data_IF_653769284699
#
_entry.id   IF_653769284699
#
_cell.length_a   1.000
_cell.length_b   1.000
_cell.length_c   1.000
_cell.angle_alpha   90.00
_cell.angle_beta   90.00
_cell.angle_gamma   90.00
#
_symmetry.space_group_name_H-M   'P 1'
#
loop_
_entity.id
_entity.type
_entity.pdbx_description
1 polymer ?
#
# COMPACT_ATOMS: atom_id res chain seq x y z
N UNK A 1 35.37 -20.66 42.29
CA UNK A 1 33.98 -20.71 42.23
C UNK A 1 33.11 -20.60 41.02
N UNK A 2 32.18 -21.09 41.42
CA UNK A 2 31.50 -21.96 39.60
C UNK A 2 31.03 -20.19 39.44
N UNK A 3 31.11 -20.56 37.71
CA UNK A 3 30.45 -19.93 36.83
C UNK A 3 28.86 -19.99 36.62
N UNK A 4 27.82 -19.31 37.57
CA UNK A 4 26.72 -19.56 37.44
C UNK A 4 25.70 -18.95 36.15
N UNK A 5 25.87 -19.65 35.03
CA UNK A 5 24.90 -19.36 34.04
C UNK A 5 23.96 -19.08 34.17
N UNK A 6 23.59 -17.32 34.00
CA UNK A 6 22.16 -16.89 34.41
C UNK A 6 21.49 -17.41 32.59
N UNK A 7 20.27 -17.81 32.90
CA UNK A 7 19.51 -18.12 31.79
C UNK A 7 18.25 -17.43 31.99
N UNK A 8 17.58 -17.15 30.76
CA UNK A 8 16.25 -16.40 30.69
C UNK A 8 15.28 -16.81 31.29
N UNK A 9 14.42 -16.43 32.29
CA UNK A 9 13.61 -17.16 32.88
C UNK A 9 12.56 -17.75 31.76
N UNK A 10 12.16 -17.01 30.70
CA UNK A 10 10.80 -17.38 30.00
C UNK A 10 10.82 -18.22 29.39
N UNK A 11 12.26 -18.43 28.34
CA UNK A 11 13.02 -19.33 27.58
C UNK A 11 14.11 -19.93 27.34
N UNK A 12 14.57 -19.70 28.60
CA UNK A 12 15.98 -20.60 29.29
C UNK A 12 17.25 -20.27 28.56
N UNK A 13 16.95 -19.10 27.90
CA UNK A 13 18.34 -19.11 26.96
C UNK A 13 19.50 -18.22 27.72
N UNK A 14 20.29 -18.92 27.09
CA UNK A 14 21.98 -18.71 27.88
C UNK A 14 21.91 -17.29 27.94
N UNK A 15 21.93 -16.29 28.79
CA UNK A 15 22.46 -14.62 28.95
C UNK A 15 23.54 -14.20 28.77
N UNK A 16 24.55 -15.36 28.49
CA UNK A 16 26.18 -14.99 28.89
C UNK A 16 26.56 -13.51 27.44
N UNK A 17 25.55 -13.71 26.21
CA UNK A 17 25.96 -12.58 25.15
C UNK A 17 24.98 -11.25 25.03
N UNK A 18 24.12 -11.01 25.92
CA UNK A 18 22.83 -10.32 25.80
C UNK A 18 22.81 -9.42 27.16
N UNK A 19 22.66 -7.80 27.14
CA UNK A 19 22.21 -7.13 28.19
C UNK A 19 21.06 -7.70 28.92
N UNK A 20 21.38 -8.12 30.63
CA UNK A 20 20.41 -8.57 31.00
C UNK A 20 19.41 -7.57 31.69
N UNK A 21 18.51 -7.78 31.83
CA UNK A 21 17.24 -7.07 32.20
C UNK A 21 16.81 -7.27 32.97
N UNK A 22 16.80 -6.49 34.77
CA UNK A 22 16.07 -7.28 35.75
C UNK A 22 14.87 -6.51 36.20
N UNK A 23 13.61 -7.25 36.45
CA UNK A 23 12.27 -6.83 36.50
C UNK A 23 12.09 -5.49 37.90
N UNK A 24 12.97 -5.21 38.37
CA UNK A 24 13.25 -4.40 39.18
C UNK A 24 12.59 -3.12 39.13
N UNK A 25 12.12 -2.65 38.08
CA UNK A 25 11.52 -1.20 37.43
C UNK A 25 10.41 -0.98 37.61
N UNK A 26 9.56 -1.67 38.02
CA UNK A 26 8.22 -1.70 37.55
C UNK A 26 7.52 -2.33 38.99
N UNK A 27 6.80 -2.02 39.94
CA UNK A 27 6.32 -3.27 41.36
C UNK A 27 4.55 -3.52 40.45
N UNK A 28 3.87 -2.85 39.96
CA UNK A 28 2.34 -3.49 39.34
C UNK A 28 3.06 -4.39 38.30
N UNK A 29 4.21 -4.56 37.89
CA UNK A 29 4.44 -5.37 37.01
C UNK A 29 5.30 -7.12 37.54
N UNK A 30 5.38 -7.01 38.49
CA UNK A 30 6.32 -7.75 39.18
C UNK A 30 4.89 -8.86 39.94
N UNK A 31 3.55 -8.36 40.41
CA UNK A 31 2.66 -9.13 41.28
C UNK A 31 1.91 -10.32 39.70
N UNK A 32 1.88 -9.22 39.26
CA UNK A 32 1.21 -9.95 37.48
C UNK A 32 1.64 -11.09 36.90
N UNK A 33 3.25 -10.75 36.80
CA UNK A 33 3.91 -11.38 36.13
C UNK A 33 3.57 -12.66 37.15
N UNK A 34 3.90 -12.87 38.62
CA UNK A 34 4.17 -13.27 39.47
C UNK A 34 2.64 -14.85 39.12
N UNK A 35 1.36 -13.76 39.15
CA UNK A 35 0.36 -14.66 39.04
C UNK A 35 0.38 -15.59 37.91
N UNK A 36 0.72 -14.75 36.51
CA UNK A 36 0.98 -15.93 35.25
C UNK A 36 1.80 -16.78 35.62
N UNK A 37 2.86 -16.68 36.09
CA UNK A 37 3.90 -17.65 36.57
C UNK A 37 3.35 -18.55 37.40
N UNK A 38 2.74 -18.40 38.09
CA UNK A 38 2.21 -19.61 39.26
C UNK A 38 1.16 -20.27 38.39
N UNK A 39 0.12 -19.73 37.71
CA UNK A 39 -0.73 -20.06 36.75
C UNK A 39 0.13 -21.26 35.65
N UNK A 40 0.67 -21.05 34.86
CA UNK A 40 1.70 -21.95 33.87
C UNK A 40 2.75 -22.80 34.62
N UNK A 41 2.95 -22.51 35.30
CA UNK A 41 4.23 -23.42 35.87
C UNK A 41 4.28 -23.73 37.46
N UNK A 42 3.47 -23.12 38.14
CA UNK A 42 2.93 -24.08 39.35
C UNK A 42 4.26 -23.31 41.13
N UNK A 43 4.96 -22.75 40.69
CA UNK A 43 5.79 -21.93 41.63
C UNK A 43 5.75 -20.35 40.95
N UNK A 44 6.43 -19.46 42.12
CA UNK A 44 6.63 -17.90 42.23
C UNK A 44 8.11 -17.48 41.38
N UNK A 45 8.16 -16.63 40.93
CA UNK A 45 9.15 -16.41 40.36
C UNK A 45 10.25 -15.64 41.54
N UNK A 46 11.35 -15.87 41.73
CA UNK A 46 12.06 -14.85 42.90
C UNK A 46 12.83 -13.48 42.17
N UNK A 47 12.96 -12.25 42.83
CA UNK A 47 13.59 -11.41 42.81
C UNK A 47 14.53 -11.07 41.55
N UNK A 48 15.32 -11.74 41.55
CA UNK A 48 16.60 -11.96 40.74
C UNK A 48 16.76 -12.64 39.82
N UNK A 49 15.34 -13.21 39.41
CA UNK A 49 14.90 -13.65 37.73
C UNK A 49 15.65 -12.99 36.91
N UNK A 50 16.38 -13.48 35.44
CA UNK A 50 16.57 -12.40 34.33
C UNK A 50 16.01 -12.42 33.10
N UNK A 51 15.48 -11.73 32.72
CA UNK A 51 14.60 -11.97 31.35
C UNK A 51 15.70 -11.44 30.11
N UNK A 52 15.68 -12.03 28.89
CA UNK A 52 16.18 -11.74 28.06
C UNK A 52 15.03 -10.66 26.90
N UNK A 53 15.87 -9.70 25.95
CA UNK A 53 14.87 -8.14 25.30
C UNK A 53 14.11 -8.86 24.63
N UNK A 54 13.95 -10.28 24.26
CA UNK A 54 13.02 -10.56 22.57
C UNK A 54 12.04 -10.50 24.31
N UNK A 55 12.03 -11.49 24.90
CA UNK A 55 10.96 -12.05 26.65
C UNK A 55 10.29 -10.38 26.64
N UNK A 56 11.34 -9.64 27.05
CA UNK A 56 10.88 -8.16 27.65
C UNK A 56 9.82 -7.23 26.51
N UNK A 57 10.27 -7.45 25.15
CA UNK A 57 9.32 -6.78 24.18
C UNK A 57 8.69 -7.81 23.97
N UNK A 58 8.52 -9.17 23.77
CA UNK A 58 7.14 -9.36 23.36
C UNK A 58 6.29 -8.94 24.40
N UNK A 59 6.76 -9.36 25.71
CA UNK A 59 5.36 -8.80 26.96
C UNK A 59 5.49 -7.08 27.25
N UNK A 60 5.92 -6.25 27.11
CA UNK A 60 5.78 -4.75 27.04
C UNK A 60 4.97 -4.74 26.10
N UNK A 61 4.74 -4.97 24.92
CA UNK A 61 3.60 -5.28 23.60
C UNK A 61 2.36 -5.55 24.52
N UNK A 62 2.25 -6.53 25.02
CA UNK A 62 0.89 -7.12 25.80
C UNK A 62 0.53 -6.80 26.50
N UNK A 63 0.99 -5.99 27.44
CA UNK A 63 0.79 -5.18 28.65
C UNK A 63 0.36 -3.75 28.08
N UNK A 64 0.56 -3.29 26.68
CA UNK A 64 -0.06 -1.75 26.07
C UNK A 64 -1.05 -2.54 25.12
N UNK A 65 -1.31 -3.31 25.63
CA UNK A 65 -2.78 -3.90 24.74
C UNK A 65 -4.07 -4.09 25.44
N UNK A 66 -3.36 -4.33 27.08
CA UNK A 66 -4.73 -4.80 27.91
C UNK A 66 -5.05 -3.46 28.59
N UNK A 67 -4.45 -1.69 28.55
CA UNK A 67 -5.19 -0.94 29.26
C UNK A 67 -5.79 0.34 28.31
N UNK A 68 -6.76 -0.75 27.77
CA UNK A 68 -7.95 0.68 27.47
C UNK A 68 -9.87 -0.36 27.37
N UNK A 69 -9.93 -0.30 28.89
CA UNK A 69 -11.14 -0.61 28.73
C UNK A 69 -11.73 0.31 29.91
N UNK A 70 -12.33 1.00 30.08
CA UNK A 70 -12.50 1.92 31.23
C UNK A 70 -14.72 2.00 30.72
N UNK A 71 -15.53 1.55 31.61
CA UNK A 71 -16.75 1.42 31.87
C UNK A 71 -17.55 2.53 31.61
N UNK A 72 -18.49 2.37 30.42
CA UNK A 72 -19.58 2.76 30.95
C UNK A 72 -20.83 2.62 29.98
N UNK A 73 -22.14 1.64 30.11
CA UNK A 73 -23.07 1.61 29.95
C UNK A 73 -23.77 2.26 28.57
N UNK A 74 -24.33 0.85 27.79
CA UNK A 74 -25.22 1.03 26.62
C UNK A 74 -26.14 0.26 26.85
N UNK A 75 -27.44 0.12 27.01
CA UNK A 75 -28.16 -1.00 26.87
C UNK A 75 -28.20 -1.93 25.44
N UNK A 76 -28.87 -3.14 25.73
CA UNK A 76 -28.59 -3.94 24.55
C UNK A 76 -29.90 -4.34 24.18
N UNK A 77 -30.37 -4.20 22.77
CA UNK A 77 -31.35 -4.68 22.18
C UNK A 77 -30.41 -5.85 21.15
N UNK A 78 -31.51 -6.96 21.20
CA UNK A 78 -30.92 -8.36 21.07
C UNK A 78 -31.85 -8.77 19.99
N UNK A 79 -31.05 -9.12 18.81
CA UNK A 79 -31.07 -10.17 17.72
C UNK A 79 -30.17 -10.81 17.60
N UNK A 80 -30.22 -12.19 17.83
CA UNK A 80 -29.44 -13.33 17.49
C UNK A 80 -29.08 -13.83 16.17
N UNK A 81 -27.94 -13.85 15.81
CA UNK A 81 -27.63 -14.79 14.82
C UNK A 81 -26.34 -15.52 15.30
N UNK A 82 -26.46 -16.78 15.63
CA UNK A 82 -25.63 -17.85 15.67
C UNK A 82 -24.40 -18.25 14.44
N UNK A 83 -23.39 -18.18 14.69
CA UNK A 83 -21.89 -18.81 14.32
C UNK A 83 -21.26 -19.28 14.99
N UNK A 84 -21.40 -20.59 15.12
CA UNK A 84 -20.15 -21.60 15.80
C UNK A 84 -18.63 -21.12 15.18
N UNK A 85 -17.32 -20.99 16.16
CA UNK A 85 -16.06 -21.12 15.92
C UNK A 85 -15.50 -22.61 15.44
N UNK A 86 -15.38 -22.76 14.40
CA UNK A 86 -14.37 -23.85 13.80
C UNK A 86 -12.56 -23.61 14.21
N UNK A 87 -12.52 -24.51 15.22
CA UNK A 87 -10.69 -25.23 15.71
C UNK A 87 -9.93 -25.54 14.58
N UNK A 88 -9.11 -25.34 14.18
CA UNK A 88 -8.19 -26.09 13.47
C UNK A 88 -7.24 -26.73 14.62
N UNK A 89 -6.90 -27.85 14.42
CA UNK A 89 -5.96 -28.37 15.27
C UNK A 89 -4.67 -28.50 14.50
N UNK A 90 -4.10 -28.49 14.66
CA UNK A 90 -2.33 -28.54 14.44
C UNK A 90 -1.83 -29.91 14.92
N UNK A 91 -1.71 -31.34 13.80
CA UNK A 91 -1.19 -32.45 14.23
C UNK A 91 -0.08 -32.60 13.76
N UNK A 92 1.11 -32.02 15.31
CA UNK A 92 2.53 -32.56 14.89
C UNK A 92 2.78 -34.14 14.84
N UNK A 93 3.79 -34.43 13.93
CA UNK A 93 4.14 -35.75 13.70
C UNK A 93 5.31 -35.71 15.08
N UNK A 94 4.87 -36.60 16.05
CA UNK A 94 6.23 -37.12 17.20
C UNK A 94 6.25 -38.46 16.54
N UNK A 95 7.63 -38.50 16.26
CA UNK A 95 8.43 -39.70 15.84
C UNK A 95 8.66 -40.54 17.02
N UNK A 96 8.26 -41.73 17.36
CA UNK A 96 8.93 -42.84 17.79
C UNK A 96 9.07 -44.38 17.51
N UNK A 97 10.31 -44.51 17.70
CA UNK A 97 10.95 -45.88 17.48
C UNK A 97 9.98 -47.43 18.01
N UNK A 98 9.92 -48.28 16.84
CA UNK A 98 10.12 -49.57 17.14
C UNK A 98 9.67 -50.39 16.25
N UNK A 99 10.36 -51.46 16.69
CA UNK A 99 10.70 -52.35 15.66
C UNK A 99 9.85 -53.95 15.26
N UNK A 100 9.47 -54.55 14.39
CA UNK A 100 9.58 -55.82 14.18
C UNK A 100 8.89 -56.53 13.17
N UNK A 101 9.33 -56.83 12.28
CA UNK A 101 8.79 -58.32 11.65
C UNK A 101 7.10 -58.93 10.77
N UNK A 102 7.26 -58.90 9.52
CA UNK A 102 6.37 -60.02 8.56
C UNK A 102 4.81 -59.25 8.01
N UNK A 103 5.08 -59.36 6.46
CA UNK A 103 4.27 -60.01 5.34
C UNK A 103 2.83 -59.49 5.74
N UNK A 104 2.07 -59.18 4.97
CA UNK A 104 1.32 -59.61 3.87
C UNK A 104 0.58 -58.91 2.80
N UNK A 105 0.29 -59.24 1.53
CA UNK A 105 -0.73 -58.71 0.81
C UNK A 105 -1.01 -57.35 0.44
N UNK A 106 -1.21 -57.49 -1.53
CA UNK A 106 -1.63 -56.40 -1.94
C UNK A 106 -2.55 -55.87 -1.64
N UNK A 107 -2.77 -54.31 -1.90
CA UNK A 107 -4.31 -53.57 -2.10
C UNK A 107 -3.95 -52.35 -3.55
N UNK A 108 -4.33 -53.12 -4.65
CA UNK A 108 -4.13 -51.87 -5.90
C UNK A 108 -6.04 -51.01 -5.27
N UNK A 109 -5.11 -50.17 -5.78
CA UNK A 109 -6.26 -48.57 -6.52
C UNK A 109 -5.36 -47.43 -5.10
N UNK A 110 -4.46 -46.90 -5.74
CA UNK A 110 -4.66 -45.47 -5.30
C UNK A 110 -4.79 -44.92 -7.18
N UNK A 111 -5.67 -44.05 -7.81
CA UNK A 111 -5.73 -43.42 -8.78
C UNK A 111 -4.63 -42.08 -8.68
N UNK A 112 -4.08 -42.12 -9.41
CA UNK A 112 -2.78 -40.96 -9.73
C UNK A 112 -3.64 -39.95 -9.72
N UNK A 113 -4.18 -38.49 -9.08
CA UNK A 113 -5.34 -37.43 -8.85
C UNK A 113 -3.95 -36.65 -10.07
N UNK A 114 -4.34 -37.13 -10.85
CA UNK A 114 -3.69 -35.82 -12.09
C UNK A 114 -4.42 -34.33 -11.73
N UNK A 115 -3.66 -33.70 -11.46
CA UNK A 115 -3.54 -32.58 -11.68
C UNK A 115 -3.74 -31.56 -12.90
N UNK A 116 -4.85 -31.02 -13.79
CA UNK A 116 -4.84 -30.16 -14.98
C UNK A 116 -4.27 -29.27 -14.70
N UNK A 117 -3.31 -29.05 -14.72
CA UNK A 117 -3.05 -27.20 -15.24
C UNK A 117 -2.79 -26.78 -16.52
N UNK A 118 -3.37 -25.72 -16.41
CA UNK A 118 -3.21 -25.27 -17.77
C UNK A 118 -1.96 -24.08 -18.14
N UNK A 119 -1.08 -25.05 -17.98
CA UNK A 119 0.25 -23.85 -18.40
C UNK A 119 0.79 -24.34 -19.37
N UNK A 120 0.99 -23.92 -20.11
CA UNK A 120 2.21 -24.06 -21.81
C UNK A 120 3.73 -24.54 -21.44
N UNK A 121 4.60 -24.99 -21.67
CA UNK A 121 5.33 -25.51 -21.79
C UNK A 121 5.99 -25.41 -23.04
N UNK A 122 6.33 -24.16 -23.73
CA UNK A 122 7.30 -24.23 -24.98
C UNK A 122 8.94 -25.11 -24.87
N UNK A 123 9.03 -25.99 -25.80
CA UNK A 123 10.11 -26.69 -25.63
C UNK A 123 11.86 -26.23 -25.68
N UNK A 124 12.28 -26.70 -25.01
CA UNK A 124 13.84 -25.64 -24.90
C UNK A 124 14.65 -26.01 -25.94
N UNK A 125 15.32 -25.11 -26.88
CA UNK A 125 15.68 -24.91 -27.74
C UNK A 125 17.22 -23.87 -27.21
N UNK A 126 18.20 -23.96 -27.56
CA UNK A 126 19.42 -23.30 -27.89
C UNK A 126 19.43 -22.50 -29.17
N UNK A 127 19.13 -23.18 -30.02
CA UNK A 127 19.27 -22.83 -31.54
C UNK A 127 17.92 -21.50 -32.24
N UNK A 128 16.57 -21.86 -31.85
CA UNK A 128 16.00 -21.31 -32.31
C UNK A 128 14.93 -20.51 -31.27
N UNK A 129 14.29 -19.31 -31.80
CA UNK A 129 13.76 -18.70 -30.70
C UNK A 129 12.31 -19.19 -30.10
N UNK A 130 12.21 -19.24 -28.90
CA UNK A 130 10.48 -20.12 -28.76
C UNK A 130 9.98 -19.12 -29.16
N UNK A 131 9.66 -17.90 -29.25
CA UNK A 131 8.58 -17.46 -29.34
C UNK A 131 8.10 -17.74 -31.69
N UNK A 132 8.77 -17.38 -32.05
CA UNK A 132 8.98 -17.22 -33.44
C UNK A 132 9.26 -18.54 -34.16
N UNK A 133 9.96 -19.96 -33.39
CA UNK A 133 10.85 -20.94 -34.14
C UNK A 133 11.58 -20.16 -34.85
N UNK A 134 11.99 -19.32 -35.47
CA UNK A 134 13.54 -18.63 -35.88
C UNK A 134 14.59 -18.88 -35.81
N UNK A 135 15.63 -19.16 -36.52
CA UNK A 135 16.83 -19.90 -36.31
C UNK A 135 17.29 -18.63 -35.82
N UNK A 136 18.31 -18.97 -34.83
CA UNK A 136 18.93 -17.97 -34.15
C UNK A 136 20.64 -17.95 -34.53
N UNK A 137 20.83 -18.08 -36.26
CA UNK A 137 22.04 -18.33 -36.49
C UNK A 137 22.57 -17.27 -37.15
N UNK A 138 23.88 -16.82 -37.20
CA UNK A 138 24.79 -15.39 -37.22
C UNK A 138 24.32 -14.38 -38.16
N UNK A 139 22.81 -13.55 -37.39
CA UNK A 139 22.51 -12.75 -38.15
C UNK A 139 21.25 -12.23 -37.58
N UNK A 140 20.54 -13.02 -36.70
CA UNK A 140 19.45 -12.39 -35.94
C UNK A 140 19.87 -12.07 -34.49
N UNK A 141 19.27 -10.58 -34.08
CA UNK A 141 20.15 -10.20 -32.47
C UNK A 141 19.10 -10.73 -31.38
N UNK A 142 20.02 -11.55 -30.86
CA UNK A 142 18.63 -12.82 -30.00
C UNK A 142 19.50 -12.74 -28.50
N UNK A 143 18.70 -12.90 -27.04
CA UNK A 143 19.03 -12.62 -26.20
C UNK A 143 18.35 -14.15 -25.30
N UNK A 144 19.48 -14.50 -23.53
CA UNK A 144 18.73 -15.31 -23.04
C UNK A 144 17.85 -14.00 -22.38
N UNK A 145 16.51 -14.98 -22.41
CA UNK A 145 15.29 -14.54 -21.77
C UNK A 145 15.69 -13.73 -20.19
N UNK A 146 15.53 -13.00 -19.40
CA UNK A 146 15.86 -12.70 -17.82
C UNK A 146 14.95 -13.06 -17.05
N UNK A 147 15.14 -13.09 -15.99
CA UNK A 147 14.17 -14.15 -15.13
C UNK A 147 13.15 -13.25 -14.94
N UNK A 148 13.13 -11.88 -14.98
CA UNK A 148 11.71 -10.95 -14.93
C UNK A 148 10.76 -11.46 -16.03
N UNK A 149 12.00 -11.92 -17.45
CA UNK A 149 10.85 -11.96 -18.88
C UNK A 149 9.81 -13.04 -18.39
N UNK A 150 10.76 -14.34 -18.06
CA UNK A 150 10.45 -15.47 -17.66
C UNK A 150 8.89 -15.76 -16.70
N UNK A 151 9.08 -14.94 -15.63
CA UNK A 151 8.62 -14.99 -14.54
C UNK A 151 7.23 -13.91 -14.83
N UNK A 152 6.89 -12.67 -15.52
CA UNK A 152 6.16 -12.09 -16.38
C UNK A 152 5.13 -12.25 -17.23
N UNK A 153 6.38 -13.10 -18.05
CA UNK A 153 4.99 -14.07 -19.07
C UNK A 153 4.56 -15.40 -18.54
N UNK A 154 4.87 -16.09 -17.46
CA UNK A 154 4.32 -16.70 -16.50
C UNK A 154 3.08 -16.30 -15.62
N UNK A 155 3.42 -15.39 -15.22
CA UNK A 155 2.26 -14.67 -14.65
C UNK A 155 0.82 -13.90 -15.44
N UNK A 156 1.54 -13.48 -16.36
CA UNK A 156 0.17 -12.43 -17.19
C UNK A 156 0.00 -13.18 -18.35
N UNK A 157 0.23 -15.25 -18.95
CA UNK A 157 0.14 -15.54 -20.08
C UNK A 157 0.40 -17.12 -19.48
N UNK A 158 0.64 -17.24 -18.02
CA UNK A 158 0.35 -19.13 -18.11
C UNK A 158 1.50 -19.47 -18.78
N UNK A 159 2.32 -18.83 -19.62
CA UNK A 159 3.55 -19.64 -20.44
C UNK A 159 4.44 -20.09 -19.03
N UNK A 160 5.28 -20.95 -19.52
CA UNK A 160 6.53 -21.31 -18.74
C UNK A 160 7.33 -21.36 -19.43
N UNK A 161 8.48 -20.53 -19.42
CA UNK A 161 10.22 -20.89 -20.24
C UNK A 161 11.30 -21.39 -19.02
N UNK A 162 12.09 -22.29 -19.41
CA UNK A 162 12.88 -23.39 -18.74
C UNK A 162 13.90 -21.68 -18.66
N UNK A 163 15.05 -21.88 -17.41
CA UNK A 163 16.20 -21.27 -17.50
C UNK A 163 16.97 -21.56 -18.81
N UNK A 164 17.49 -20.62 -19.42
CA UNK A 164 18.31 -20.44 -20.68
C UNK A 164 17.66 -20.24 -21.80
N UNK A 165 16.28 -20.57 -21.56
CA UNK A 165 15.33 -19.96 -22.88
C UNK A 165 15.80 -18.79 -23.97
N UNK A 166 15.93 -18.83 -24.95
CA UNK A 166 16.31 -17.78 -25.85
C UNK A 166 14.77 -17.30 -26.30
N UNK A 167 14.87 -15.70 -26.86
CA UNK A 167 14.55 -15.18 -28.07
C UNK A 167 15.44 -14.13 -28.48
N UNK A 168 14.39 -13.99 -29.84
CA UNK A 168 15.25 -12.68 -30.79
C UNK A 168 14.29 -11.89 -30.31
N UNK A 169 15.37 -10.64 -30.22
CA UNK A 169 15.16 -9.07 -30.01
C UNK A 169 14.08 -8.13 -30.53
N UNK A 170 13.33 -8.81 -31.31
CA UNK A 170 11.71 -8.30 -32.09
C UNK A 170 10.68 -8.56 -31.15
N UNK A 171 10.77 -9.46 -29.79
CA UNK A 171 9.88 -10.02 -29.68
C UNK A 171 10.28 -9.64 -27.86
N UNK A 172 11.36 -8.66 -27.39
CA UNK A 172 11.84 -7.85 -25.96
C UNK A 172 11.91 -6.59 -26.25
N UNK A 173 10.86 -6.07 -25.32
CA UNK A 173 10.90 -4.69 -25.15
C UNK A 173 11.43 -4.59 -23.48
N UNK A 174 12.37 -3.77 -23.45
CA UNK A 174 12.64 -3.59 -21.92
C UNK A 174 12.49 -5.12 -21.23
N UNK A 175 11.82 -5.44 -20.24
CA UNK A 175 11.92 -6.77 -19.42
C UNK A 175 10.17 -7.32 -19.61
N UNK A 176 9.54 -7.14 -20.80
CA UNK A 176 8.23 -7.63 -20.85
C UNK A 176 8.40 -8.37 -22.31
N UNK A 177 7.73 -9.14 -22.73
CA UNK A 177 7.24 -9.48 -24.28
C UNK A 177 6.52 -8.54 -24.85
N UNK A 178 6.72 -8.09 -26.23
CA UNK A 178 6.03 -7.14 -27.16
C UNK A 178 4.55 -7.94 -27.48
N UNK A 179 3.51 -7.23 -27.57
CA UNK A 179 2.21 -7.53 -27.86
C UNK A 179 2.13 -8.25 -28.98
N UNK A 180 2.92 -8.21 -30.60
CA UNK A 180 2.50 -9.47 -30.97
C UNK A 180 3.43 -10.62 -30.70
N UNK A 181 4.77 -10.68 -29.72
CA UNK A 181 4.81 -12.37 -29.17
C UNK A 181 3.84 -12.47 -28.32
N UNK A 182 2.98 -12.14 -27.63
CA UNK A 182 2.18 -11.93 -26.59
C UNK A 182 0.85 -12.87 -27.66
N UNK A 183 0.77 -12.32 -28.72
CA UNK A 183 -0.71 -12.97 -29.58
C UNK A 183 -0.02 -14.25 -30.30
N UNK A 184 1.20 -14.94 -30.57
CA UNK A 184 1.88 -15.85 -31.22
C UNK A 184 1.95 -16.84 -30.11
N UNK A 185 2.30 -16.41 -28.33
CA UNK A 185 1.96 -17.16 -27.36
C UNK A 185 0.76 -17.56 -27.06
N UNK A 186 -0.38 -16.67 -27.22
CA UNK A 186 -1.85 -17.13 -26.75
C UNK A 186 -2.20 -18.49 -28.04
N UNK A 187 -1.58 -18.26 -29.11
CA UNK A 187 -1.98 -19.76 -30.21
C UNK A 187 -1.32 -20.72 -29.76
N UNK A 188 -0.35 -20.86 -28.75
CA UNK A 188 0.61 -21.86 -28.78
C UNK A 188 -0.47 -22.29 -27.31
N UNK A 189 -0.92 -21.49 -26.62
CA UNK A 189 -1.90 -22.41 -25.10
C UNK A 189 -3.24 -22.63 -26.30
N UNK A 190 -3.27 -22.73 -27.30
CA UNK A 190 -4.76 -23.27 -27.70
C UNK A 190 -3.80 -24.61 -28.28
N UNK A 191 -3.17 -24.38 -28.46
CA UNK A 191 -2.32 -25.80 -29.71
C UNK A 191 -1.85 -26.99 -28.70
N UNK A 192 -1.17 -26.93 -27.25
CA UNK A 192 0.03 -27.28 -26.47
C UNK A 192 -0.90 -27.05 -25.49
N UNK A 193 -2.14 -27.51 -24.63
CA UNK A 193 -2.62 -27.65 -23.55
C UNK A 193 -2.19 -28.91 -22.70
N UNK A 194 -1.09 -29.55 -22.69
CA UNK A 194 -0.38 -30.84 -22.28
C UNK A 194 -0.38 -31.07 -20.64
N UNK A 195 -1.01 -31.82 -20.28
CA UNK A 195 -1.09 -31.95 -18.49
C UNK A 195 0.38 -31.97 -18.20
N UNK A 196 0.85 -30.96 -17.50
CA UNK A 196 2.10 -31.16 -16.62
C UNK A 196 2.20 -32.39 -15.38
N UNK A 197 3.02 -33.02 -15.78
CA UNK A 197 3.31 -34.29 -15.48
C UNK A 197 3.83 -34.20 -14.48
N UNK A 198 3.76 -34.91 -12.93
CA UNK A 198 4.28 -34.53 -11.49
C UNK A 198 5.29 -33.59 -11.33
N UNK A 199 6.73 -34.61 -12.13
CA UNK A 199 7.52 -34.18 -12.10
C UNK A 199 8.38 -32.74 -12.42
N UNK A 200 7.34 -32.22 -13.32
CA UNK A 200 7.29 -31.02 -14.24
C UNK A 200 6.93 -30.21 -12.89
N UNK A 201 6.19 -30.42 -12.51
CA UNK A 201 5.58 -28.94 -11.47
C UNK A 201 6.17 -29.24 -10.16
N UNK A 202 6.73 -30.42 -10.08
CA UNK A 202 8.28 -30.32 -8.94
C UNK A 202 9.55 -29.46 -9.39
N UNK A 203 9.71 -29.74 -10.03
CA UNK A 203 11.10 -28.78 -11.08
C UNK A 203 10.28 -27.59 -10.95
N UNK A 204 9.12 -26.97 -11.43
CA UNK A 204 9.19 -25.67 -11.86
C UNK A 204 8.71 -24.99 -9.83
N UNK A 205 8.74 -25.62 -8.96
CA UNK A 205 8.22 -25.36 -7.66
C UNK A 205 9.60 -24.94 -7.01
N UNK A 206 10.50 -26.03 -7.39
CA UNK A 206 12.29 -25.92 -6.76
C UNK A 206 12.84 -25.08 -7.41
N UNK A 207 12.39 -24.47 -8.57
CA UNK A 207 12.99 -23.57 -9.70
C UNK A 207 12.68 -22.03 -9.09
N UNK A 208 11.34 -22.06 -9.02
CA UNK A 208 10.62 -20.74 -8.29
C UNK A 208 11.22 -20.99 -6.49
N UNK A 209 11.34 -22.33 -5.97
CA UNK A 209 12.25 -21.77 -4.82
C UNK A 209 13.62 -21.38 -4.81
N UNK A 210 14.47 -21.86 -5.53
CA UNK A 210 15.58 -21.84 -6.02
C UNK A 210 15.71 -20.13 -6.14
N UNK A 211 15.29 -19.42 -6.90
CA UNK A 211 14.91 -18.12 -7.30
C UNK A 211 14.78 -17.65 -6.30
N UNK A 212 13.67 -17.74 -5.47
CA UNK A 212 13.16 -17.11 -3.77
C UNK A 212 14.04 -17.27 -3.06
N UNK A 213 14.87 -18.34 -3.06
CA UNK A 213 16.43 -18.56 -2.47
C UNK A 213 17.33 -17.47 -2.37
N UNK A 214 17.67 -17.62 -4.22
CA UNK A 214 19.03 -16.20 -4.25
C UNK A 214 18.54 -15.22 -4.15
N UNK A 215 17.23 -14.26 -4.22
CA UNK A 215 16.89 -13.42 -3.89
C UNK A 215 16.75 -13.19 -2.39
N UNK A 216 17.52 -12.58 -1.88
CA UNK A 216 18.18 -12.12 -0.72
C UNK A 216 16.19 -11.48 0.10
N UNK A 217 16.24 -11.47 1.33
CA UNK A 217 14.75 -11.69 1.91
C UNK A 217 14.68 -10.05 2.25
N UNK A 218 15.55 -9.56 1.62
CA UNK A 218 15.59 -7.99 1.39
C UNK A 218 14.24 -7.33 0.53
N UNK A 219 14.68 -7.86 -0.79
CA UNK A 219 13.59 -7.09 -1.68
C UNK A 219 12.41 -7.69 -2.04
N UNK A 220 11.87 -8.76 -1.19
CA UNK A 220 11.01 -9.39 -1.30
C UNK A 220 9.89 -8.87 -0.18
N UNK A 221 10.02 -7.96 0.92
CA UNK A 221 9.24 -7.80 1.55
C UNK A 221 9.45 -6.52 1.45
N UNK A 222 10.41 -5.14 0.33
CA UNK A 222 9.13 -4.33 0.06
C UNK A 222 7.59 -4.43 0.21
N UNK A 223 7.20 -4.14 1.32
CA UNK A 223 6.10 -4.19 0.69
C UNK A 223 5.21 -3.60 -0.41
N UNK A 224 4.90 -4.31 -1.17
CA UNK A 224 3.76 -4.15 -2.72
C UNK A 224 3.54 -3.02 -2.14
N UNK A 225 3.84 -1.67 -2.75
CA UNK A 225 2.64 -0.47 -2.56
C UNK A 225 1.70 -0.83 -2.76
N UNK A 226 0.54 -0.91 -2.50
CA UNK A 226 -0.58 -1.32 -2.68
C UNK A 226 -1.43 -0.33 -3.70
N UNK A 227 -1.10 0.90 -3.64
CA UNK A 227 -1.04 2.30 -4.59
C UNK A 227 0.48 2.22 -5.10
N UNK A 228 0.72 2.51 -6.35
CA UNK A 228 1.69 3.00 -7.11
C UNK A 228 1.34 3.25 -8.47
N UNK A 229 1.73 5.27 -8.33
CA UNK A 229 1.48 6.04 -9.04
C UNK A 229 2.84 6.13 -10.36
N UNK A 230 3.67 5.47 -9.63
CA UNK A 230 4.95 5.76 -11.25
C UNK A 230 5.23 4.64 -12.12
N UNK A 231 3.86 3.27 -12.22
CA UNK A 231 3.83 2.38 -13.34
C UNK A 231 2.03 3.22 -13.92
N UNK A 232 3.06 3.84 -15.20
CA UNK A 232 1.50 4.58 -15.58
C UNK A 232 0.38 3.61 -16.14
N UNK A 233 0.84 2.30 -16.06
CA UNK A 233 -0.63 1.52 -16.64
C UNK A 233 -0.86 0.67 -15.95
N UNK A 234 -0.76 0.93 -14.31
CA UNK A 234 -1.10 0.16 -13.29
C UNK A 234 -3.04 0.52 -13.34
N UNK A 235 -2.98 1.85 -13.16
CA UNK A 235 -4.64 2.05 -13.25
C UNK A 235 -5.67 2.86 -14.62
N UNK A 236 -6.53 2.75 -14.54
CA UNK A 236 -7.35 3.53 -15.91
C UNK A 236 -7.45 4.87 -15.28
N UNK A 237 -8.22 5.72 -16.29
CA UNK A 237 -8.84 6.82 -15.86
C UNK A 237 -9.60 6.88 -14.87
N UNK A 238 -10.28 6.00 -15.01
CA UNK A 238 -11.54 6.07 -13.99
C UNK A 238 -11.37 5.69 -12.13
N UNK A 239 -10.35 5.07 -12.47
CA UNK A 239 -9.29 4.91 -11.03
C UNK A 239 -8.75 5.84 -10.66
N UNK A 240 -8.08 6.87 -11.49
CA UNK A 240 -7.01 7.95 -11.56
C UNK A 240 -8.48 8.94 -11.14
N UNK A 241 -9.28 9.35 -11.70
CA UNK A 241 -10.65 9.66 -10.80
C UNK A 241 -11.25 9.58 -9.51
N UNK A 242 -11.23 8.01 -9.34
CA UNK A 242 -11.63 7.77 -8.17
C UNK A 242 -10.70 7.73 -6.76
N UNK A 243 -9.50 7.80 -6.99
CA UNK A 243 -8.59 8.08 -6.20
C UNK A 243 -8.04 9.54 -6.30
N UNK A 244 -7.61 9.94 -7.06
CA UNK A 244 -7.13 10.96 -6.95
C UNK A 244 -8.14 12.50 -7.54
N UNK A 245 -9.53 12.15 -7.91
CA UNK A 245 -10.32 13.33 -8.44
C UNK A 245 -10.34 13.97 -10.04
N UNK A 246 -8.63 13.56 -10.82
CA UNK A 246 -8.50 13.68 -11.38
C UNK A 246 -8.27 12.66 -12.36
N UNK A 247 -8.05 13.25 -14.01
CA UNK A 247 -8.23 12.08 -14.68
C UNK A 247 -5.90 12.16 -15.09
N UNK A 248 -6.03 10.96 -15.41
CA UNK A 248 -4.41 10.66 -15.73
C UNK A 248 -4.07 11.58 -16.66
N UNK A 249 -4.52 11.52 -17.55
CA UNK A 249 -3.74 13.13 -18.03
C UNK A 249 -3.50 14.87 -17.51
N UNK A 250 -4.24 14.66 -16.55
CA UNK A 250 -4.34 16.08 -15.96
C UNK A 250 -3.43 15.90 -14.33
N UNK A 251 -3.54 14.30 -13.87
CA UNK A 251 -2.00 14.50 -13.13
C UNK A 251 -0.76 14.22 -13.38
N UNK A 252 -0.74 13.83 -15.29
CA UNK A 252 0.97 13.72 -15.29
C UNK A 252 1.12 14.78 -15.46
N UNK A 253 -0.26 15.83 -16.17
CA UNK A 253 0.55 17.51 -16.44
C UNK A 253 0.79 18.11 -14.97
N UNK A 254 -0.10 17.65 -13.89
CA UNK A 254 0.34 18.11 -12.74
C UNK A 254 1.62 18.33 -12.15
N UNK A 255 2.25 16.75 -12.50
CA UNK A 255 3.14 15.91 -11.49
C UNK A 255 4.42 16.75 -12.86
N UNK A 256 4.00 17.18 -13.72
CA UNK A 256 5.33 18.11 -14.51
C UNK A 256 5.59 19.21 -13.87
N UNK A 257 4.02 20.18 -13.98
CA UNK A 257 4.15 21.37 -13.24
C UNK A 257 5.29 21.59 -12.01
N UNK A 258 5.01 20.37 -11.34
CA UNK A 258 5.46 20.74 -9.48
C UNK A 258 7.06 20.53 -9.69
N UNK A 259 7.70 21.29 -9.10
CA UNK A 259 9.26 21.01 -8.64
C UNK A 259 9.56 20.54 -7.59
N UNK A 260 9.71 18.74 -7.34
CA UNK A 260 10.32 18.66 -6.25
C UNK A 260 11.28 17.98 -6.29
N UNK A 261 12.21 17.08 -4.99
CA UNK A 261 13.55 16.63 -5.14
C UNK A 261 12.79 15.07 -5.09
N UNK A 262 12.98 13.91 -5.71
CA UNK A 262 12.83 12.82 -5.46
C UNK A 262 13.63 12.26 -3.96
N UNK A 263 13.27 11.10 -3.25
CA UNK A 263 13.81 11.29 -2.86
C UNK A 263 14.21 9.38 -2.63
N UNK A 264 14.68 8.82 -2.31
CA UNK A 264 15.16 7.15 -1.88
C UNK A 264 14.05 6.66 -1.44
N UNK A 265 13.12 6.96 -0.90
CA UNK A 265 11.61 6.45 -0.70
C UNK A 265 10.49 7.20 -1.20
N UNK A 266 10.28 7.62 -2.00
CA UNK A 266 9.30 7.93 -3.04
C UNK A 266 9.93 9.35 -4.46
N UNK A 267 9.11 9.12 -5.04
CA UNK A 267 9.19 9.90 -6.14
C UNK A 267 7.87 10.96 -6.22
N UNK A 268 7.78 12.20 -6.78
CA UNK A 268 7.47 13.57 -6.98
C UNK A 268 5.50 12.77 -7.68
N UNK A 269 4.93 11.91 -8.52
CA UNK A 269 4.18 10.92 -8.65
C UNK A 269 3.53 10.72 -7.78
N UNK A 270 4.75 9.49 -6.49
CA UNK A 270 3.84 8.96 -5.97
C UNK A 270 3.77 9.80 -4.28
N UNK A 271 4.08 11.03 -4.22
CA UNK A 271 4.02 12.10 -3.33
C UNK A 271 2.69 12.89 -3.70
N UNK A 272 2.43 13.16 -4.99
CA UNK A 272 1.65 14.27 -5.61
C UNK A 272 0.06 13.21 -5.09
N UNK A 273 0.45 11.38 -5.71
CA UNK A 273 -0.45 10.41 -5.69
C UNK A 273 -1.06 10.23 -3.99
N UNK A 274 -0.62 10.52 -3.55
CA UNK A 274 -0.45 10.46 -1.84
C UNK A 274 -1.28 11.99 -1.60
N UNK A 275 -1.05 12.88 -1.42
CA UNK A 275 -1.52 13.68 -1.27
C UNK A 275 -3.18 13.94 -1.64
N UNK A 276 -3.17 13.96 -3.17
CA UNK A 276 -4.32 13.78 -4.14
C UNK A 276 -5.37 12.57 -3.59
N UNK A 277 -4.94 11.70 -3.14
CA UNK A 277 -5.56 10.24 -2.14
C UNK A 277 -6.30 11.01 -1.45
N UNK A 278 -5.33 11.94 -0.16
CA UNK A 278 -5.91 11.85 0.99
C UNK A 278 -6.83 13.38 1.06
N UNK A 279 -6.84 13.73 0.21
CA UNK A 279 -7.74 14.86 0.17
C UNK A 279 -9.18 14.48 -1.14
N UNK A 280 -9.00 13.72 -1.71
CA UNK A 280 -10.19 12.65 -2.52
C UNK A 280 -10.90 11.86 -1.10
N UNK A 281 -10.17 10.75 -0.67
CA UNK A 281 -10.96 10.28 0.46
C UNK A 281 -11.04 10.35 1.71
N UNK A 282 -10.24 11.38 2.26
CA UNK A 282 -9.98 11.78 3.69
C UNK A 282 -9.59 10.82 4.32
N UNK A 283 -9.21 9.69 3.90
CA UNK A 283 -8.52 8.74 5.07
C UNK A 283 -7.33 9.30 5.56
N UNK A 284 -7.06 8.53 6.90
CA UNK A 284 -6.26 9.33 8.12
C UNK A 284 -4.83 8.96 7.26
N UNK A 285 -3.83 9.57 8.20
CA UNK A 285 -2.24 9.24 7.51
C UNK A 285 -1.89 7.65 8.05
N UNK A 286 -2.52 7.16 8.83
CA UNK A 286 -1.98 6.19 9.24
C UNK A 286 -2.70 4.61 8.08
N UNK A 287 -3.68 4.71 7.79
CA UNK A 287 -4.34 4.00 6.54
C UNK A 287 -3.43 4.12 5.39
N UNK A 288 -3.18 5.43 5.31
CA UNK A 288 -2.50 5.90 3.97
C UNK A 288 -1.29 5.17 3.77
N UNK A 289 -0.42 5.34 5.02
CA UNK A 289 0.87 4.73 5.56
C UNK A 289 0.80 3.12 4.84
N UNK A 290 -0.51 2.18 5.35
CA UNK A 290 -0.62 1.02 4.82
C UNK A 290 -0.57 0.68 3.60
N UNK A 291 -1.65 1.46 2.41
CA UNK A 291 -1.77 1.40 1.44
C UNK A 291 -0.49 1.47 0.42
N UNK A 292 0.12 3.25 1.26
CA UNK A 292 1.61 3.15 -0.20
C UNK A 292 2.77 2.35 0.64
N UNK A 293 2.56 1.58 1.31
CA UNK A 293 3.28 0.98 1.69
C UNK A 293 4.60 1.64 2.69
N UNK A 294 4.15 2.93 3.01
CA UNK A 294 5.30 3.80 4.05
C UNK A 294 5.40 2.81 5.38
N UNK A 295 6.37 3.24 5.79
CA UNK A 295 7.07 2.75 7.26
C UNK A 295 6.15 3.27 8.32
N UNK A 296 5.72 4.19 7.98
CA UNK A 296 4.70 5.40 9.44
C UNK A 296 4.10 6.51 8.98
N UNK A 297 2.98 6.44 9.81
CA UNK A 297 1.85 7.99 9.26
C UNK A 297 2.48 9.05 9.51
N UNK A 298 4.13 9.35 10.00
CA UNK A 298 4.75 10.76 10.10
C UNK A 298 5.49 11.09 8.89
N UNK A 299 5.77 9.78 8.08
CA UNK A 299 6.09 9.90 6.84
C UNK A 299 5.28 10.52 5.78
N UNK A 300 4.19 10.04 5.82
CA UNK A 300 2.95 10.42 5.12
C UNK A 300 2.97 11.82 5.45
N UNK A 301 2.67 11.87 6.61
CA UNK A 301 2.44 13.52 6.93
C UNK A 301 3.64 14.64 6.33
N UNK A 302 4.93 14.14 7.08
CA UNK A 302 6.03 14.76 5.67
C UNK A 302 5.68 14.89 4.46
N UNK A 303 5.39 13.97 3.26
CA UNK A 303 5.10 13.63 2.35
C UNK A 303 4.14 14.66 1.80
N UNK A 304 3.06 14.09 2.35
CA UNK A 304 1.99 15.28 1.65
C UNK A 304 1.77 17.09 2.15
N UNK A 305 2.61 17.12 2.84
CA UNK A 305 3.01 18.72 3.27
C UNK A 305 4.29 18.95 1.93
N UNK A 306 4.94 18.01 2.24
CA UNK A 306 5.95 18.56 0.74
C UNK A 306 5.35 18.71 -0.38
N UNK A 307 4.44 17.94 -0.92
CA UNK A 307 3.70 17.71 -2.02
C UNK A 307 2.56 19.27 -2.37
N UNK A 308 1.57 19.55 -0.65
CA UNK A 308 1.26 20.52 -0.97
C UNK A 308 2.17 22.20 -1.05
N UNK A 309 2.91 21.94 -0.22
CA UNK A 309 3.98 23.34 -0.23
C UNK A 309 4.40 23.36 -1.66
N UNK A 310 4.69 22.01 -2.36
CA UNK A 310 5.52 22.13 -4.06
C UNK A 310 4.04 22.80 -4.92
N UNK A 311 2.88 22.56 -4.40
CA UNK A 311 1.62 22.68 -5.30
C UNK A 311 1.23 24.50 -5.09
N UNK A 312 1.79 24.90 -4.03
CA UNK A 312 1.56 26.20 -3.52
C UNK A 312 2.36 26.94 -4.20
N UNK A 313 3.26 26.58 -4.10
CA UNK A 313 4.93 27.35 -4.62
C UNK A 313 4.38 27.15 -6.53
N UNK A 314 4.13 26.07 -7.39
CA UNK A 314 4.18 26.16 -8.56
C UNK A 314 3.20 26.10 -9.67
N UNK A 315 2.07 25.50 -8.54
CA UNK A 315 0.79 25.19 -9.65
C UNK A 315 -0.18 26.23 -8.93
N UNK A 316 -0.26 27.02 -7.95
CA UNK A 316 -1.42 27.42 -7.66
C UNK A 316 -1.10 29.21 -8.02
N UNK A 317 0.33 29.66 -8.09
CA UNK A 317 0.47 31.10 -8.54
C UNK A 317 -0.22 31.17 -10.67
N UNK A 318 0.03 29.80 -11.03
CA UNK A 318 0.23 29.79 -12.20
C UNK A 318 -1.73 29.48 -12.45
N UNK A 319 -2.71 29.11 -11.63
CA UNK A 319 -4.15 28.73 -12.38
C UNK A 319 -4.67 29.02 -11.21
N UNK A 320 -3.90 29.97 -9.79
CA UNK A 320 -5.25 30.37 -9.05
C UNK A 320 -5.14 31.70 -8.72
N UNK A 321 -5.83 32.68 -8.20
CA UNK A 321 -5.19 34.13 -7.27
C UNK A 321 -5.16 35.18 -8.37
N UNK A 322 -5.16 36.50 -8.49
CA UNK A 322 -5.77 37.42 -9.18
C UNK A 322 -4.61 37.62 -9.99
N UNK A 323 -3.22 37.23 -9.61
CA UNK A 323 -1.81 37.40 -10.87
C UNK A 323 -1.97 36.25 -12.14
N UNK A 324 -2.79 35.35 -12.09
CA UNK A 324 -3.00 33.99 -13.03
C UNK A 324 -3.68 34.68 -14.29
N UNK A 325 -4.67 35.67 -14.30
CA UNK A 325 -5.79 35.46 -15.25
C UNK A 325 -5.60 37.30 -15.34
N UNK A 326 -5.62 37.96 -16.35
CA UNK A 326 -5.98 39.05 -16.74
C UNK A 326 -7.32 39.81 -16.94
N UNK A 327 -7.64 40.93 -16.62
CA UNK A 327 -9.25 41.10 -16.89
C UNK A 327 -9.87 40.96 -18.56
N UNK A 328 -8.79 41.23 -19.39
CA UNK A 328 -9.25 40.85 -20.79
C UNK A 328 -9.44 39.52 -21.24
N UNK A 329 -8.41 38.65 -21.00
CA UNK A 329 -8.62 37.62 -20.83
C UNK A 329 -9.83 36.90 -19.99
N UNK A 330 -10.42 37.63 -19.01
CA UNK A 330 -11.93 37.54 -18.16
C UNK A 330 -12.87 37.75 -19.24
N UNK A 331 -12.81 38.51 -19.77
CA UNK A 331 -13.96 39.24 -20.74
C UNK A 331 -13.88 38.88 -21.80
N UNK A 332 -12.77 38.13 -22.71
CA UNK A 332 -12.78 37.15 -23.61
C UNK A 332 -13.43 35.52 -23.19
N UNK A 333 -12.89 35.37 -22.53
CA UNK A 333 -12.76 33.13 -22.32
C UNK A 333 -14.22 33.24 -20.96
N UNK A 334 -14.61 34.24 -20.47
CA UNK A 334 -15.24 33.68 -18.97
C UNK A 334 -16.10 34.24 -18.65
N UNK A 335 -16.50 35.72 -19.72
CA UNK A 335 -17.80 36.32 -19.42
C UNK A 335 -18.98 35.93 -20.32
N UNK A 336 -19.92 35.41 -20.06
CA UNK A 336 -21.05 34.61 -20.74
C UNK A 336 -21.65 35.82 -21.51
N UNK A 337 -22.42 35.85 -22.66
CA UNK A 337 -22.99 36.76 -23.41
C UNK A 337 -24.14 37.28 -22.63
N UNK A 338 -25.26 36.04 -21.91
CA UNK A 338 -25.97 36.35 -21.16
C UNK A 338 -25.63 37.20 -19.87
N UNK A 339 -24.74 37.16 -18.99
CA UNK A 339 -24.04 38.33 -18.07
C UNK A 339 -23.72 39.20 -18.45
N UNK A 340 -23.07 39.24 -19.86
CA UNK A 340 -22.39 40.26 -20.42
C UNK A 340 -24.20 41.60 -20.38
N UNK A 341 -24.76 40.67 -20.97
CA UNK A 341 -26.20 41.46 -21.92
C UNK A 341 -27.21 42.08 -20.53
N UNK A 342 -27.19 41.72 -19.30
CA UNK A 342 -28.16 41.72 -18.51
C UNK A 342 -27.43 42.26 -17.35
N UNK A 343 -25.69 42.45 -16.90
CA UNK A 343 -25.24 42.97 -15.93
C UNK A 343 -24.30 44.48 -16.51
N UNK A 344 -24.03 44.47 -17.93
CA UNK A 344 -22.75 45.53 -18.13
C UNK A 344 -23.81 45.95 -19.84
N UNK A 345 -22.60 47.08 -19.75
CA UNK A 345 -22.84 47.59 -21.17
C UNK A 345 -22.13 47.04 -22.54
N UNK A 346 -21.37 45.78 -22.48
CA UNK A 346 -20.57 44.80 -22.85
C UNK A 346 -19.18 44.76 -23.16
N UNK A 347 -18.72 45.85 -21.60
CA UNK A 347 -17.39 45.85 -21.56
C UNK A 347 -16.98 45.65 -20.03
N UNK A 348 -17.80 44.72 -19.57
CA UNK A 348 -17.52 44.91 -17.44
C UNK A 348 -17.37 43.46 -17.64
N UNK A 349 -16.80 43.08 -16.43
CA UNK A 349 -16.17 41.79 -16.41
C UNK A 349 -17.32 41.18 -14.89
N UNK A 350 -18.06 40.26 -15.05
CA UNK A 350 -19.01 39.73 -14.44
C UNK A 350 -18.43 38.88 -13.47
N UNK A 351 -18.24 38.99 -11.98
CA UNK A 351 -17.50 38.34 -11.41
C UNK A 351 -18.76 37.95 -9.90
N UNK A 352 -18.85 36.31 -9.40
CA UNK A 352 -19.24 35.68 -8.50
C UNK A 352 -18.82 35.81 -7.10
N UNK A 353 -19.43 36.27 -6.41
CA UNK A 353 -18.67 36.18 -5.19
C UNK A 353 -19.43 35.05 -4.05
N UNK A 354 -19.09 34.00 -4.22
CA UNK A 354 -19.60 33.28 -3.46
C UNK A 354 -19.02 32.64 -1.46
N UNK A 355 -20.05 33.00 -0.52
CA UNK A 355 -19.68 32.48 0.59
C UNK A 355 -20.09 31.48 0.97
N UNK A 356 -19.32 30.13 0.97
CA UNK A 356 -19.91 29.29 1.16
C UNK A 356 -19.42 28.53 2.79
N UNK A 357 -20.12 28.38 3.42
CA UNK A 357 -19.77 27.81 4.99
C UNK A 357 -18.91 25.86 4.96
N UNK A 358 -17.70 25.82 5.20
CA UNK A 358 -17.22 24.24 5.35
C UNK A 358 -16.84 23.96 6.73
N UNK A 359 -17.81 23.17 6.85
CA UNK A 359 -18.15 22.30 8.56
C UNK A 359 -16.88 22.02 8.45
N UNK A 360 -16.43 22.15 9.86
CA UNK A 360 -14.98 20.96 10.21
C UNK A 360 -15.75 20.57 11.50
N UNK A 361 -15.25 19.35 11.31
CA UNK A 361 -15.01 18.10 12.90
C UNK A 361 -14.75 19.70 13.84
N UNK A 362 -14.89 19.04 15.41
CA UNK A 362 -14.35 19.62 16.38
C UNK A 362 -12.90 19.42 16.34
N UNK A 363 -11.76 20.73 16.37
CA UNK A 363 -10.41 20.57 16.69
C UNK A 363 -10.45 19.98 17.67
N UNK A 364 -9.24 19.40 18.29
CA UNK A 364 -8.58 18.86 19.56
C UNK A 364 -8.09 20.15 20.51
N UNK A 365 -7.77 21.38 19.64
CA UNK A 365 -6.67 22.52 20.27
C UNK A 365 -8.31 23.32 20.56
N UNK A 366 -8.50 23.26 22.01
CA UNK A 366 -9.30 24.10 22.22
C UNK A 366 -9.26 25.83 21.78
N UNK A 367 -8.16 26.65 21.56
CA UNK A 367 -8.19 27.68 20.99
C UNK A 367 -8.59 27.83 19.67
N UNK A 368 -8.27 27.05 18.70
CA UNK A 368 -9.10 26.90 17.38
C UNK A 368 -10.22 26.49 17.66
N UNK A 369 -10.83 25.35 18.40
CA UNK A 369 -12.01 25.10 18.61
C UNK A 369 -13.25 26.48 18.44
N UNK A 370 -12.97 27.58 19.32
CA UNK A 370 -13.74 28.45 19.99
C UNK A 370 -13.64 29.32 18.57
N UNK A 371 -12.17 29.44 18.17
CA UNK A 371 -12.37 30.44 16.88
C UNK A 371 -12.73 29.72 15.76
N UNK A 372 -12.96 28.62 15.83
CA UNK A 372 -13.82 28.13 14.51
C UNK A 372 -15.44 27.62 14.73
N UNK A 373 -15.79 27.84 15.80
CA UNK A 373 -17.31 27.72 16.58
C UNK A 373 -18.13 28.89 16.07
N UNK A 374 -19.17 28.55 15.31
CA UNK A 374 -19.96 29.57 14.51
C UNK A 374 -21.61 29.41 15.60
N UNK A 375 -21.90 30.82 16.10
CA UNK A 375 -23.03 30.54 17.30
C UNK A 375 -24.17 30.74 16.57
N UNK A 376 -24.50 31.26 15.45
CA UNK A 376 -25.31 30.86 14.53
C UNK A 376 -25.63 30.02 13.40
N UNK A 377 -24.91 29.33 13.54
CA UNK A 377 -25.20 27.56 13.12
C UNK A 377 -24.63 26.48 14.38
N UNK A 378 -24.35 26.96 15.13
CA UNK A 378 -24.20 25.92 16.55
C UNK A 378 -23.26 24.84 16.19
N UNK A 379 -21.97 25.31 15.49
CA UNK A 379 -21.03 24.71 14.58
C UNK A 379 -19.64 24.45 14.38
N UNK A 380 -18.81 24.22 14.45
CA UNK A 380 -17.23 24.56 13.52
C UNK A 380 -17.28 24.35 12.64
N UNK A 381 -16.62 25.64 11.89
CA UNK A 381 -16.43 25.86 10.19
C UNK A 381 -15.78 26.61 10.45
N UNK A 382 -15.69 27.01 8.69
CA UNK A 382 -14.28 27.90 8.13
C UNK A 382 -15.63 28.60 6.88
N UNK A 383 -15.08 29.49 7.20
CA UNK A 383 -15.79 30.90 5.36
C UNK A 383 -14.58 31.16 4.14
N UNK A 384 -14.45 30.06 3.40
CA UNK A 384 -13.71 30.62 1.85
C UNK A 384 -14.67 31.37 1.40
N UNK A 385 -14.21 32.55 0.68
CA UNK A 385 -14.78 33.16 0.01
C UNK A 385 -14.33 32.97 -1.52
N UNK A 386 -15.16 32.37 -2.72
CA UNK A 386 -14.92 31.81 -3.90
C UNK A 386 -15.12 33.39 -5.05
N UNK A 387 -14.21 33.79 -6.10
CA UNK A 387 -14.75 34.40 -6.54
C UNK A 387 -14.36 33.63 -7.88
N UNK A 388 -16.04 33.55 -8.69
CA UNK A 388 -15.87 33.18 -9.92
C UNK A 388 -16.22 33.86 -11.21
N UNK A 389 -15.54 33.67 -12.30
CA UNK A 389 -16.53 34.59 -13.14
C UNK A 389 -18.00 33.44 -13.29
N UNK A 390 -18.77 34.44 -14.79
CA UNK A 390 -20.10 33.95 -14.72
C UNK A 390 -20.12 32.76 -15.27
N UNK A 391 -19.52 31.74 -15.75
CA UNK A 391 -18.78 30.70 -16.58
C UNK A 391 -19.29 29.76 -15.31
N UNK A 392 -18.61 29.71 -14.55
CA UNK A 392 -18.03 29.24 -13.54
C UNK A 392 -16.56 28.87 -13.46
N UNK A 393 -15.88 29.88 -14.00
CA UNK A 393 -14.48 29.48 -13.84
C UNK A 393 -14.09 30.29 -12.80
N UNK A 394 -13.28 29.50 -12.08
CA UNK A 394 -12.39 29.72 -10.67
C UNK A 394 -11.51 30.91 -10.28
N UNK A 395 -11.45 32.16 -10.21
CA UNK A 395 -10.38 33.10 -10.20
C UNK A 395 -9.73 32.87 -9.11
N UNK A 396 -10.36 33.01 -8.23
CA UNK A 396 -9.97 33.21 -7.00
C UNK A 396 -10.25 32.68 -5.87
N UNK A 397 -9.63 31.83 -4.46
CA UNK A 397 -10.42 31.90 -3.50
C UNK A 397 -9.45 32.20 -2.77
N UNK A 398 -10.26 33.52 -2.11
CA UNK A 398 -9.86 34.46 -0.75
C UNK A 398 -10.20 34.02 0.63
N UNK A 399 -9.13 34.00 1.80
CA UNK A 399 -9.38 33.28 3.33
C UNK A 399 -9.59 32.47 3.22
N UNK A 400 -10.60 31.86 4.85
CA UNK A 400 -10.62 30.55 5.51
C UNK A 400 -10.77 31.37 6.74
N UNK A 401 -11.86 32.04 6.98
CA UNK A 401 -11.98 33.37 7.68
C UNK A 401 -12.90 32.20 8.74
N UNK A 402 -12.20 32.55 10.12
CA UNK A 402 -12.87 31.86 11.09
C UNK A 402 -14.19 31.89 11.33
N UNK A 403 -15.02 31.43 12.62
CA UNK A 403 -16.45 31.86 12.34
C UNK A 403 -16.73 32.46 13.22
N UNK A 404 -15.56 32.90 13.81
CA UNK A 404 -15.73 34.11 15.27
C UNK A 404 -15.27 35.55 14.47
N UNK A 405 -14.97 36.00 13.05
CA UNK A 405 -14.22 36.80 12.52
C UNK A 405 -16.17 37.21 11.62
N UNK A 406 -16.60 38.68 12.24
CA UNK A 406 -17.74 39.07 12.13
C UNK A 406 -17.81 39.59 10.53
N UNK A 407 -16.79 40.24 10.30
CA UNK A 407 -16.17 41.31 8.97
C UNK A 407 -15.40 40.80 7.96
N UNK A 408 -15.86 40.28 6.82
CA UNK A 408 -14.95 40.64 5.40
C UNK A 408 -14.49 41.73 5.38
N UNK A 409 -12.77 41.54 6.30
CA UNK A 409 -12.20 43.26 5.38
C UNK A 409 -11.11 42.22 4.14
N UNK A 410 -11.96 43.10 2.92
CA UNK A 410 -11.48 42.76 1.64
C UNK A 410 -10.20 44.26 1.51
N UNK A 411 -9.40 43.69 1.84
CA UNK A 411 -7.77 44.91 2.01
C UNK A 411 -6.89 44.70 0.25
#
# INVERSE_FOLDING_TARGET
MPFNSARCGLCEKDLRKEKKRHLKNTPDMFDYVNDLYLKLYGHNIDDETALCTACYMRYSRSVKSGASTDDSNIEMDTETRENEPVTISFIGLQATSSSSDAKTTECSLLTEDTIKLTIAFPGFSKKYCLVCHQTLDDGTPSTKMSDEIRINTFIYHSVYFKDGSRSCLRHIEGDHLNEAAVKILQKYHSATAETANGEQISLLIKEFQSDLEQIKPQSLFKPRTILNFDDPFLYSDEDYRCLTGIEKEQFNSLTEIVRMRNTENRSIRMAIGCLLTKLRTRLSNQVLATLFAYSDRRIVGKINHSAYDALLRDFVPQYLGFHHITREEILKKHTTPLASALLTDGDGVVIILDATYIYTEKPGNNILQRRLYSWHKGRSLIKPMMIVASDGYIISSIGSYLAAMSYLQIS
#
